data_IF_672048887005
#
_entry.id   IF_672048887005
#
_cell.length_a   1.000
_cell.length_b   1.000
_cell.length_c   1.000
_cell.angle_alpha   90.00
_cell.angle_beta   90.00
_cell.angle_gamma   90.00
#
_symmetry.space_group_name_H-M   'P 1'
#
loop_
_entity.id
_entity.type
_entity.pdbx_description
1 polymer ?
#
# COMPACT_ATOMS: atom_id res chain seq x y z
N UNK A 1 7.23 -31.87 5.00
CA UNK A 1 6.39 -30.38 4.28
C UNK A 1 7.25 -29.59 5.52
N UNK A 2 8.04 -28.35 5.43
CA UNK A 2 8.04 -27.34 6.48
C UNK A 2 6.79 -26.35 6.30
N UNK A 3 5.96 -25.61 6.77
CA UNK A 3 4.60 -25.70 6.58
C UNK A 3 4.36 -24.08 6.96
N UNK A 4 5.67 -23.40 7.29
CA UNK A 4 5.83 -21.61 7.73
C UNK A 4 5.20 -21.15 6.43
N UNK A 5 4.11 -20.89 5.78
CA UNK A 5 2.64 -20.62 4.82
C UNK A 5 3.62 -19.92 3.59
N UNK A 6 3.65 -20.27 2.83
CA UNK A 6 3.77 -19.51 1.75
C UNK A 6 2.31 -18.76 1.53
N UNK A 7 0.88 -19.64 1.68
CA UNK A 7 -0.28 -18.62 1.90
C UNK A 7 -0.16 -17.78 2.26
N UNK A 8 -0.07 -17.76 3.66
CA UNK A 8 -0.15 -16.20 4.29
C UNK A 8 0.70 -15.15 3.77
N UNK A 9 2.15 -15.34 3.04
CA UNK A 9 2.74 -14.36 2.80
C UNK A 9 2.44 -14.03 1.33
N UNK A 10 1.82 -14.95 -0.06
CA UNK A 10 1.42 -14.40 -0.88
C UNK A 10 -0.32 -13.85 -0.74
N UNK A 11 -0.84 -13.96 0.43
CA UNK A 11 -2.12 -12.76 1.13
C UNK A 11 -1.89 -11.47 1.59
N UNK A 12 -0.50 -11.59 2.18
CA UNK A 12 -0.11 -10.25 2.10
C UNK A 12 0.94 -9.38 1.45
N UNK A 13 1.47 -10.63 0.43
CA UNK A 13 1.70 -9.86 -0.62
C UNK A 13 0.64 -9.14 -2.11
N UNK A 14 -0.40 -10.00 -1.67
CA UNK A 14 -2.20 -9.03 -2.99
C UNK A 14 -1.88 -8.21 -2.45
N UNK A 15 -1.93 -7.91 -0.85
CA UNK A 15 -2.62 -6.57 -0.65
C UNK A 15 -1.60 -5.44 -0.52
N UNK A 16 -0.35 -6.13 -0.73
CA UNK A 16 0.66 -4.50 -0.19
C UNK A 16 0.85 -4.44 -2.14
N UNK A 17 0.71 -5.50 -3.29
CA UNK A 17 1.13 -5.39 -4.38
C UNK A 17 -0.27 -4.33 -5.30
N UNK A 18 -1.48 -4.66 -4.76
CA UNK A 18 -2.85 -4.15 -4.98
C UNK A 18 -2.67 -2.45 -4.17
N UNK A 19 -2.33 -2.43 -3.37
CA UNK A 19 -2.22 -0.71 -3.15
C UNK A 19 -0.93 -0.04 -3.39
N UNK A 20 0.17 -0.45 -4.18
CA UNK A 20 1.79 -0.39 -4.74
C UNK A 20 0.53 0.20 -6.07
N UNK A 21 0.10 -0.75 -6.95
CA UNK A 21 -0.40 -0.98 -8.29
C UNK A 21 -1.24 0.58 -8.38
N UNK A 22 -2.20 0.89 -7.27
CA UNK A 22 -2.86 2.20 -7.41
C UNK A 22 -2.13 3.25 -6.45
N UNK A 23 -0.92 2.87 -5.88
CA UNK A 23 -0.37 4.35 -5.63
C UNK A 23 0.47 4.80 -6.91
N UNK A 24 1.04 4.17 -7.69
CA UNK A 24 1.62 4.16 -9.00
C UNK A 24 0.56 4.48 -10.27
N UNK A 25 -0.24 3.92 -10.52
CA UNK A 25 -1.76 4.55 -11.39
C UNK A 25 -1.90 6.02 -11.28
N UNK A 26 -2.46 5.99 -9.76
CA UNK A 26 -2.84 7.67 -9.30
C UNK A 26 -1.72 8.56 -9.57
N UNK A 27 -0.58 8.42 -9.08
CA UNK A 27 0.56 9.10 -9.26
C UNK A 27 0.59 9.71 -10.87
N UNK A 28 0.58 8.67 -11.41
CA UNK A 28 0.81 8.66 -13.07
C UNK A 28 -0.50 9.80 -13.12
N UNK A 29 -1.78 9.37 -12.58
CA UNK A 29 -3.05 10.21 -13.19
C UNK A 29 -2.68 11.69 -12.79
N UNK A 30 -1.94 11.60 -11.89
CA UNK A 30 -1.72 13.31 -11.45
C UNK A 30 -0.59 14.10 -11.54
N UNK A 31 -0.14 13.40 -12.84
CA UNK A 31 1.13 13.58 -13.45
C UNK A 31 2.55 13.66 -13.13
N UNK A 32 2.56 12.48 -11.75
CA UNK A 32 3.61 12.52 -11.01
C UNK A 32 4.36 11.40 -11.67
N UNK A 33 5.45 11.86 -12.47
CA UNK A 33 6.04 10.99 -12.93
C UNK A 33 7.25 10.17 -11.74
N UNK A 34 7.11 9.18 -11.28
CA UNK A 34 7.70 8.06 -10.62
C UNK A 34 9.00 7.58 -11.06
N UNK A 35 10.12 8.21 -10.24
CA UNK A 35 11.82 7.65 -10.37
C UNK A 35 11.63 5.78 -9.67
N UNK A 36 11.00 6.15 -8.77
CA UNK A 36 11.08 5.23 -7.95
C UNK A 36 9.95 5.31 -6.97
N UNK A 37 9.74 3.95 -6.38
CA UNK A 37 8.04 3.58 -5.58
C UNK A 37 8.94 2.53 -4.60
N UNK A 38 8.54 2.65 -2.96
CA UNK A 38 9.41 1.37 -2.34
C UNK A 38 7.37 1.74 -1.65
N UNK A 39 7.56 0.15 -0.76
CA UNK A 39 6.14 -0.01 -0.06
C UNK A 39 6.43 -0.88 0.91
N UNK A 40 6.16 -0.87 2.44
CA UNK A 40 6.36 -1.44 3.54
C UNK A 40 5.24 -1.45 3.87
N UNK A 41 4.87 -2.78 4.26
CA UNK A 41 3.87 -3.62 4.81
C UNK A 41 4.34 -4.15 6.14
N UNK A 42 3.89 -3.63 7.59
CA UNK A 42 4.20 -4.21 8.70
C UNK A 42 2.85 -4.81 9.32
N UNK A 43 2.71 -6.20 9.82
CA UNK A 43 1.73 -6.85 10.48
C UNK A 43 1.53 -7.31 11.31
N UNK A 44 0.63 -7.17 12.44
CA UNK A 44 0.54 -7.68 13.32
C UNK A 44 -0.33 -9.02 13.31
N UNK A 45 0.12 -10.51 13.83
CA UNK A 45 -1.04 -11.57 13.58
C UNK A 45 -0.53 -12.15 14.71
N UNK A 46 -1.56 -13.37 14.70
CA UNK A 46 -1.63 -13.93 16.22
C UNK A 46 -1.61 -15.33 15.82
N UNK A 47 -0.81 -16.32 16.54
CA UNK A 47 -0.31 -17.71 16.13
C UNK A 47 -1.10 -18.48 15.16
N UNK A 48 -2.73 -18.21 15.18
CA UNK A 48 -3.40 -18.39 13.97
C UNK A 48 -3.71 -17.45 12.54
N UNK A 49 -2.57 -16.33 12.81
CA UNK A 49 -2.92 -15.97 11.55
C UNK A 49 -3.89 -14.74 11.45
N UNK A 50 -4.79 -14.66 12.22
CA UNK A 50 -5.29 -13.61 12.22
C UNK A 50 -5.25 -12.21 12.63
N UNK A 51 -5.09 -11.75 11.42
CA UNK A 51 -4.44 -10.17 11.29
C UNK A 51 -5.22 -8.88 12.25
N UNK A 52 -4.27 -8.85 13.59
CA UNK A 52 -5.06 -7.54 14.38
C UNK A 52 -4.49 -6.50 13.94
N UNK A 53 -3.41 -6.33 13.38
CA UNK A 53 -2.95 -4.96 12.78
C UNK A 53 -2.27 -5.20 11.07
N UNK A 54 -2.53 -3.91 10.23
CA UNK A 54 -2.16 -3.51 9.29
C UNK A 54 -2.05 -2.45 8.72
N UNK A 55 -0.64 -1.91 9.23
CA UNK A 55 -0.31 -0.74 8.59
C UNK A 55 0.82 -1.01 6.98
N UNK A 56 0.49 -0.29 6.44
CA UNK A 56 1.26 -0.01 5.17
C UNK A 56 1.72 1.42 4.92
N UNK A 57 2.66 1.66 4.50
CA UNK A 57 3.74 2.58 3.60
C UNK A 57 4.34 3.00 2.56
N UNK A 58 3.48 4.09 1.55
CA UNK A 58 4.17 4.12 0.56
C UNK A 58 4.48 5.20 0.39
N UNK A 59 6.38 5.30 -0.54
CA UNK A 59 7.05 6.41 -0.71
C UNK A 59 7.42 6.08 -2.17
N UNK A 60 7.40 7.19 -2.73
CA UNK A 60 7.49 7.61 -4.11
C UNK A 60 8.63 8.66 -4.55
N UNK A 61 9.53 8.43 -5.09
CA UNK A 61 10.55 9.52 -5.54
C UNK A 61 9.91 9.82 -7.27
N UNK A 62 10.09 11.63 -7.38
CA UNK A 62 9.36 11.73 -8.57
C UNK A 62 10.45 12.63 -9.24
N UNK A 63 10.28 12.39 -10.41
CA UNK A 63 11.42 13.31 -11.48
C UNK A 63 10.71 14.45 -12.28
N UNK A 64 9.21 14.70 -12.08
CA UNK A 64 7.89 15.81 -12.86
C UNK A 64 7.10 15.27 -12.27
N UNK A 65 5.88 16.36 -11.90
CA UNK A 65 4.85 16.78 -11.55
C UNK A 65 5.46 17.92 -9.92
N UNK A 66 4.22 18.07 -9.19
CA UNK A 66 4.19 18.24 -7.88
C UNK A 66 3.09 17.77 -7.40
N UNK A 67 3.32 16.96 -5.45
CA UNK A 67 2.89 16.37 -4.40
C UNK A 67 2.40 17.40 -4.15
N UNK A 68 0.74 18.13 -4.14
CA UNK A 68 0.38 18.81 -2.85
C UNK A 68 -0.07 18.45 -2.27
N UNK A 69 -0.49 18.78 -1.12
CA UNK A 69 -1.15 17.76 -0.31
C UNK A 69 -2.68 16.53 -0.41
N UNK A 70 -3.19 18.05 -1.26
CA UNK A 70 -4.53 17.38 -2.34
C UNK A 70 -4.30 16.08 -2.67
N UNK A 71 -3.17 15.97 -3.37
CA UNK A 71 -2.84 14.86 -4.36
C UNK A 71 -2.47 13.61 -3.45
N UNK A 72 -1.72 13.73 -3.04
CA UNK A 72 -1.16 13.03 -1.66
C UNK A 72 -2.28 12.28 -1.06
N UNK A 73 -3.28 13.05 -0.51
CA UNK A 73 -4.24 12.68 0.36
C UNK A 73 -5.37 12.15 -0.40
N UNK A 74 -5.40 12.81 -2.09
CA UNK A 74 -6.39 11.79 -2.70
C UNK A 74 -5.72 10.09 -2.96
N UNK A 75 -4.13 10.30 -3.51
CA UNK A 75 -3.94 9.02 -3.97
C UNK A 75 -3.91 8.27 -2.23
N UNK A 76 -4.05 8.53 -1.34
CA UNK A 76 -3.90 7.68 -0.04
C UNK A 76 -5.19 7.08 0.13
N UNK A 77 -5.85 8.00 -0.50
CA UNK A 77 -7.76 7.32 -0.32
C UNK A 77 -7.73 6.48 -1.18
N UNK A 78 -7.54 6.49 -2.25
CA UNK A 78 -7.24 5.47 -3.44
C UNK A 78 -7.01 4.08 -3.11
N UNK A 79 -5.87 4.02 -2.34
CA UNK A 79 -5.29 2.73 -2.47
C UNK A 79 -5.80 2.14 -1.82
N UNK A 80 -6.99 2.76 -0.67
CA UNK A 80 -7.90 1.73 0.08
C UNK A 80 -8.88 1.65 -0.71
N UNK A 81 -9.36 1.47 -2.40
CA UNK A 81 -10.10 1.03 -3.19
C UNK A 81 -9.50 0.50 -3.68
N UNK A 82 -8.25 -0.73 -4.05
CA UNK A 82 -8.19 -1.80 -5.03
C UNK A 82 -8.73 -2.59 -4.47
N UNK A 83 -8.89 -3.77 -5.53
CA UNK A 83 -9.41 -4.47 -5.32
C UNK A 83 -9.48 -5.53 -4.16
N UNK A 84 -8.12 -6.09 -3.50
CA UNK A 84 -7.85 -6.30 -2.64
C UNK A 84 -8.51 -6.04 -1.51
N UNK A 85 -8.19 -4.56 -1.12
CA UNK A 85 -8.64 -3.69 -0.14
C UNK A 85 -10.07 -3.91 0.44
N UNK A 86 -11.01 -3.44 -1.03
CA UNK A 86 -12.08 -3.67 -0.64
C UNK A 86 -12.74 -5.07 -0.06
N UNK A 87 -11.63 -6.35 -0.37
CA UNK A 87 -12.55 -7.50 -0.94
C UNK A 87 -12.28 -8.03 0.87
N UNK A 88 -10.96 -7.39 1.64
CA UNK A 88 -10.79 -7.62 3.05
C UNK A 88 -11.50 -7.77 3.77
N UNK A 89 -11.60 -8.36 4.92
CA UNK A 89 -12.41 -8.43 6.48
C UNK A 89 -11.80 -7.33 6.86
N UNK A 90 -12.96 -6.98 8.18
CA UNK A 90 -12.49 -5.43 8.79
C UNK A 90 -11.11 -5.95 9.95
N UNK A 91 -10.36 -5.07 9.68
CA UNK A 91 -8.90 -5.01 10.22
C UNK A 91 -9.12 -4.39 11.31
N UNK A 92 -8.78 -4.31 12.91
CA UNK A 92 -9.15 -3.72 13.57
C UNK A 92 -8.19 -2.03 13.23
N UNK A 93 -7.01 -2.58 13.49
CA UNK A 93 -5.93 -1.34 13.47
C UNK A 93 -5.35 -1.52 12.02
N UNK A 94 -5.84 -0.66 11.15
CA UNK A 94 -5.44 -0.29 9.68
C UNK A 94 -4.75 1.17 9.61
N UNK A 95 -3.62 1.48 8.94
CA UNK A 95 -3.14 2.56 8.71
C UNK A 95 -2.50 2.65 7.15
N UNK A 96 -2.73 3.29 6.50
CA UNK A 96 -2.22 3.20 4.86
C UNK A 96 -2.04 4.61 4.62
N UNK A 97 -0.72 4.89 4.27
CA UNK A 97 0.22 6.43 4.13
C UNK A 97 0.67 6.08 2.63
N UNK A 98 0.82 7.35 2.03
CA UNK A 98 1.68 7.56 0.58
C UNK A 98 2.25 8.65 1.37
N UNK A 99 3.80 9.04 1.19
CA UNK A 99 4.81 10.18 0.40
C UNK A 99 5.31 10.41 -0.40
N UNK A 100 5.63 11.67 -1.31
CA UNK A 100 6.18 12.04 -2.03
C UNK A 100 7.56 13.41 -1.78
N UNK A 101 8.75 12.25 -2.51
CA UNK A 101 9.69 13.65 -2.42
C UNK A 101 10.69 13.74 -3.98
N UNK A 102 10.84 14.84 -4.14
CA UNK A 102 11.66 15.25 -5.54
C UNK A 102 13.11 14.83 -5.36
N UNK A 103 13.12 13.82 -6.84
CA UNK A 103 14.80 13.73 -7.00
C UNK A 103 15.70 14.98 -7.63
#
# INVERSE_FOLDING_TARGET
>A
LNIYTPGFDVFMYAILTCQHMYFRNNAAEYGLTLDSSEGLLTVVASEHRDVGALNVEFKGKYRKGKATKEIVDSISARMALCPVSINLKTIPNTHLSASFESV
#
